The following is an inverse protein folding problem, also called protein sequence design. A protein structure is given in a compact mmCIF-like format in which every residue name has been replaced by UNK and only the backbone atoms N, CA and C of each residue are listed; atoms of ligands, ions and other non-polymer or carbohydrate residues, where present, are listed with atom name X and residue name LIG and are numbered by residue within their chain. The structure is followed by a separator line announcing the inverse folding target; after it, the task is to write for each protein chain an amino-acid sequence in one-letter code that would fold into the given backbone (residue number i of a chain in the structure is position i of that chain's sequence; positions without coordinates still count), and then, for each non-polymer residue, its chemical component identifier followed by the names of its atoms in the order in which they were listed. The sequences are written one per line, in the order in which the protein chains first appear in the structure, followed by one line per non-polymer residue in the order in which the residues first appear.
data_IF_271826601351
#
_entry.id   IF_271826601351
#
_cell.length_a   1.000
_cell.length_b   1.000
_cell.length_c   1.000
_cell.angle_alpha   90.00
_cell.angle_beta   90.00
_cell.angle_gamma   90.00
#
_symmetry.space_group_name_H-M   'P 1'
#
loop_
_entity.id
_entity.type
_entity.pdbx_description
1 polymer ?
#
# COMPACT_ATOMS: atom_id res chain seq x y z
N UNK A 1 -17.61 10.21 -60.03
CA UNK A 1 -17.15 9.51 -59.33
C UNK A 1 -16.03 8.58 -59.31
N UNK A 2 -14.40 8.86 -59.81
CA UNK A 2 -13.76 7.93 -60.00
C UNK A 2 -13.21 7.06 -59.80
N UNK A 3 -13.14 5.76 -59.91
CA UNK A 3 -13.16 4.28 -59.52
C UNK A 3 -11.80 4.48 -58.29
N UNK A 4 -10.49 5.43 -58.41
CA UNK A 4 -9.37 5.48 -58.20
C UNK A 4 -9.72 6.03 -56.78
N UNK A 5 -10.88 6.81 -56.38
CA UNK A 5 -10.98 7.65 -55.29
C UNK A 5 -11.41 6.75 -54.05
N UNK A 6 -12.09 5.24 -54.44
CA UNK A 6 -12.66 4.23 -53.68
C UNK A 6 -11.42 3.17 -52.97
N UNK A 7 -10.53 3.26 -53.58
CA UNK A 7 -9.37 2.74 -53.57
C UNK A 7 -8.26 3.35 -52.71
N UNK A 8 -8.11 4.42 -52.90
CA UNK A 8 -7.35 5.32 -51.80
C UNK A 8 -8.04 5.53 -50.52
N UNK A 9 -9.08 5.66 -50.37
CA UNK A 9 -10.56 5.88 -49.56
C UNK A 9 -10.48 4.27 -48.68
N UNK A 10 -10.22 2.88 -49.23
CA UNK A 10 -10.38 1.53 -48.59
C UNK A 10 -8.82 1.77 -47.89
N UNK A 11 -7.69 2.17 -48.96
CA UNK A 11 -6.42 1.75 -47.87
C UNK A 11 -6.22 3.09 -46.72
N UNK A 12 -6.38 3.69 -46.89
CA UNK A 12 -6.64 4.83 -45.90
C UNK A 12 -7.47 4.60 -44.78
N UNK A 13 -8.44 3.74 -44.75
CA UNK A 13 -9.01 3.42 -43.33
C UNK A 13 -8.67 1.75 -42.80
N UNK A 14 -8.20 1.50 -43.87
CA UNK A 14 -7.39 -0.01 -43.37
C UNK A 14 -5.95 0.25 -42.43
N UNK A 15 -5.25 1.72 -42.78
CA UNK A 15 -4.13 1.45 -42.45
C UNK A 15 -4.07 2.29 -41.18
N UNK A 16 -5.49 2.97 -40.89
CA UNK A 16 -5.76 3.93 -39.39
C UNK A 16 -6.35 2.88 -38.63
N UNK A 17 -6.90 1.60 -39.11
CA UNK A 17 -7.28 1.04 -37.91
C UNK A 17 -6.19 -0.05 -37.59
N UNK A 18 -5.48 -0.41 -37.98
CA UNK A 18 -4.41 -0.85 -37.75
C UNK A 18 -3.28 -0.30 -36.90
N UNK A 19 -2.80 0.95 -37.06
CA UNK A 19 -2.86 2.10 -36.03
C UNK A 19 -3.33 2.12 -34.42
N UNK A 20 -4.89 1.82 -34.51
CA UNK A 20 -5.26 1.90 -33.19
C UNK A 20 -5.41 0.85 -32.30
N UNK A 21 -4.93 -0.32 -33.02
CA UNK A 21 -4.83 -1.51 -32.11
C UNK A 21 -3.67 -1.73 -31.73
N UNK A 22 -2.13 -0.82 -31.58
CA UNK A 22 -0.91 -0.64 -31.39
C UNK A 22 -0.94 -0.22 -29.93
N UNK A 23 -1.92 0.73 -29.09
CA UNK A 23 -1.80 1.43 -28.36
C UNK A 23 -2.71 0.54 -27.61
N UNK A 24 -2.40 -0.24 -26.81
CA UNK A 24 -2.91 -0.84 -25.56
C UNK A 24 -2.14 0.27 -24.66
N UNK A 25 -2.51 0.65 -23.47
CA UNK A 25 -2.03 1.22 -22.54
C UNK A 25 -1.28 0.24 -21.46
N UNK A 26 0.26 0.60 -21.99
CA UNK A 26 1.17 -0.50 -21.46
C UNK A 26 0.93 -0.58 -19.67
N UNK A 27 0.53 -1.80 -18.78
CA UNK A 27 0.02 -1.59 -17.59
C UNK A 27 -1.12 -0.97 -17.17
N UNK A 28 -1.76 -2.05 -16.54
CA UNK A 28 -3.25 -1.64 -15.79
C UNK A 28 -2.37 -0.79 -14.38
N UNK A 29 -3.73 -0.04 -14.37
CA UNK A 29 -3.24 0.98 -13.44
C UNK A 29 -3.05 0.34 -12.07
N UNK A 30 -1.65 0.95 -11.56
CA UNK A 30 -1.40 -0.11 -10.30
C UNK A 30 -2.22 0.85 -9.44
N UNK A 31 -2.48 0.41 -8.11
CA UNK A 31 -3.20 0.54 -6.75
C UNK A 31 -2.23 1.93 -5.76
N UNK A 32 -2.50 2.95 -5.63
CA UNK A 32 -1.35 3.82 -4.80
C UNK A 32 -1.82 3.23 -3.49
N UNK A 33 -0.92 3.30 -2.62
CA UNK A 33 -0.69 2.56 -0.82
C UNK A 33 -0.16 3.85 -0.58
N UNK A 34 -0.50 4.73 0.16
CA UNK A 34 -0.06 6.10 0.81
C UNK A 34 0.81 5.47 2.55
N UNK A 35 1.59 5.35 2.87
CA UNK A 35 2.41 5.24 3.96
C UNK A 35 2.46 6.47 5.18
N UNK A 36 2.16 6.30 6.31
CA UNK A 36 2.66 7.17 7.05
C UNK A 36 3.66 6.47 8.55
N UNK A 37 5.06 7.01 8.26
CA UNK A 37 5.91 6.41 9.36
C UNK A 37 6.91 6.92 9.91
N UNK A 38 7.35 6.31 11.41
CA UNK A 38 8.05 7.55 12.16
C UNK A 38 9.63 7.04 11.25
N UNK A 39 10.56 7.95 11.73
CA UNK A 39 12.17 7.80 12.02
C UNK A 39 12.58 7.19 10.45
N UNK A 40 13.47 7.70 9.56
CA UNK A 40 14.09 7.29 8.63
C UNK A 40 14.66 5.80 8.15
N UNK A 41 14.45 5.10 7.18
CA UNK A 41 14.22 3.67 6.78
C UNK A 41 13.78 2.70 7.84
N UNK A 42 12.94 3.15 8.54
CA UNK A 42 12.67 2.20 9.59
C UNK A 42 11.54 1.42 9.39
N UNK A 43 10.40 1.39 8.37
CA UNK A 43 9.54 0.85 7.19
C UNK A 43 10.28 0.21 6.19
N UNK A 44 10.44 -1.23 6.25
CA UNK A 44 10.70 -2.15 5.05
C UNK A 44 11.94 -1.63 4.11
N UNK A 45 13.26 -1.49 5.22
CA UNK A 45 14.11 -0.94 4.32
C UNK A 45 15.18 -1.72 3.14
N UNK A 46 14.58 -3.76 3.31
CA UNK A 46 13.92 -4.37 1.86
C UNK A 46 14.03 -3.65 0.54
N UNK A 47 13.17 -2.61 0.79
CA UNK A 47 12.46 -1.92 -0.38
C UNK A 47 12.45 -0.69 -0.59
N UNK A 48 12.57 -0.05 0.53
CA UNK A 48 12.73 1.34 0.52
C UNK A 48 14.17 2.27 1.12
N UNK A 49 14.94 1.28 0.95
CA UNK A 49 16.72 1.48 1.16
C UNK A 49 16.45 2.16 2.33
N UNK A 50 17.93 2.77 2.42
CA UNK A 50 18.32 3.44 3.74
C UNK A 50 17.93 5.09 3.85
N UNK A 51 17.41 5.22 2.63
CA UNK A 51 16.41 6.77 2.73
C UNK A 51 15.13 6.43 3.42
N UNK A 52 14.58 5.41 2.87
CA UNK A 52 13.38 5.16 3.57
C UNK A 52 12.02 5.23 2.08
N UNK A 53 12.72 5.95 1.36
CA UNK A 53 12.02 6.28 -0.05
C UNK A 53 12.66 5.99 -0.90
N UNK A 54 13.81 4.69 -1.23
CA UNK A 54 14.25 4.57 -2.48
C UNK A 54 13.61 3.60 -3.10
N UNK A 55 13.52 3.76 -4.82
CA UNK A 55 12.74 3.03 -5.71
C UNK A 55 13.63 1.78 -6.17
N UNK A 56 13.73 1.06 -5.04
CA UNK A 56 14.47 -0.55 -5.05
C UNK A 56 14.42 -1.36 -6.07
N UNK A 57 15.11 -2.01 -6.71
CA UNK A 57 14.45 -3.03 -7.43
C UNK A 57 14.09 -4.42 -7.14
N UNK A 58 13.91 -4.30 -5.80
CA UNK A 58 12.87 -5.39 -4.49
C UNK A 58 11.74 -4.80 -4.55
N UNK A 59 11.51 -3.43 -4.75
CA UNK A 59 10.31 -2.58 -4.10
C UNK A 59 9.30 -2.80 -5.55
N UNK A 60 10.18 -2.45 -6.75
CA UNK A 60 9.88 -2.52 -8.26
C UNK A 60 8.74 -3.78 -8.33
N UNK A 61 9.86 -5.03 -8.11
CA UNK A 61 9.30 -6.29 -8.40
C UNK A 61 8.24 -6.45 -7.52
N UNK A 62 8.37 -6.28 -5.90
CA UNK A 62 7.14 -6.43 -5.13
C UNK A 62 5.76 -5.37 -6.16
N UNK A 63 5.94 -4.44 -6.23
CA UNK A 63 4.82 -3.69 -6.98
C UNK A 63 4.37 -3.72 -8.51
N UNK A 64 5.37 -4.46 -9.22
CA UNK A 64 4.86 -5.96 -10.13
C UNK A 64 3.69 -6.69 -9.95
N UNK A 65 4.49 -7.07 -9.28
CA UNK A 65 3.86 -8.61 -8.83
C UNK A 65 2.55 -8.43 -8.22
N UNK A 66 1.81 -7.22 -7.52
CA UNK A 66 0.90 -7.22 -6.46
C UNK A 66 0.19 -5.83 -7.00
N UNK A 67 0.74 -5.13 -8.26
CA UNK A 67 -0.56 -4.45 -8.97
C UNK A 67 -0.63 -2.63 -8.00
N UNK A 68 0.30 -3.19 -7.39
CA UNK A 68 0.59 -1.36 -6.56
C UNK A 68 2.22 -0.69 -6.70
N UNK A 69 1.26 0.69 -6.23
CA UNK A 69 2.31 1.52 -6.26
C UNK A 69 2.60 2.37 -4.68
N UNK A 70 3.76 2.47 -4.00
CA UNK A 70 3.90 2.22 -2.44
C UNK A 70 4.46 3.62 -1.86
N UNK A 71 4.13 4.25 -1.47
CA UNK A 71 4.94 5.52 -1.00
C UNK A 71 4.39 6.10 0.23
N UNK A 72 5.85 5.77 1.20
CA UNK A 72 6.32 5.99 2.40
C UNK A 72 6.67 7.53 2.44
N UNK A 73 5.44 8.40 3.57
CA UNK A 73 5.84 9.43 3.57
C UNK A 73 6.60 8.88 5.09
N UNK A 74 8.12 9.60 5.62
CA UNK A 74 8.72 9.18 6.96
C UNK A 74 8.87 10.64 7.49
N UNK A 75 8.90 10.36 9.03
CA UNK A 75 9.64 12.04 9.87
C UNK A 75 9.76 11.66 11.65
N UNK A 76 9.93 12.54 12.26
CA UNK A 76 10.15 12.72 13.55
C UNK A 76 9.25 11.87 14.36
N UNK A 77 9.14 11.47 15.29
CA UNK A 77 8.09 10.42 16.01
C UNK A 77 6.28 11.49 16.27
N UNK A 78 7.04 12.19 16.81
CA UNK A 78 6.34 13.16 17.28
C UNK A 78 5.60 13.59 16.18
N UNK A 79 6.01 14.44 15.21
CA UNK A 79 5.76 15.00 14.08
C UNK A 79 4.92 13.66 12.95
N UNK A 80 4.89 12.81 13.08
CA UNK A 80 4.11 11.74 12.38
C UNK A 80 2.83 11.57 13.12
N UNK A 81 2.94 11.21 14.80
CA UNK A 81 2.06 11.02 15.23
C UNK A 81 0.95 12.17 15.45
N UNK A 82 1.32 13.56 14.94
CA UNK A 82 0.65 14.46 15.12
C UNK A 82 -0.39 14.50 13.93
N UNK A 83 0.53 14.07 12.76
CA UNK A 83 -0.13 14.12 11.33
C UNK A 83 -1.21 12.66 10.95
N UNK A 84 -0.58 11.20 11.54
CA UNK A 84 -2.28 10.26 12.32
C UNK A 84 -3.18 11.12 12.67
N UNK A 85 -2.93 11.47 14.22
CA UNK A 85 -4.10 12.07 15.04
C UNK A 85 -4.89 13.27 14.22
N UNK A 86 -4.00 13.94 13.34
CA UNK A 86 -4.92 15.23 12.30
C UNK A 86 -5.86 14.54 11.15
N UNK A 87 -5.04 13.36 10.88
CA UNK A 87 -5.73 12.97 9.50
C UNK A 87 -6.94 11.65 10.19
N UNK A 88 -6.98 11.17 11.02
CA UNK A 88 -7.76 10.37 12.10
C UNK A 88 -9.23 11.38 12.35
N UNK A 89 -8.85 12.32 13.11
CA UNK A 89 -9.79 13.57 13.59
C UNK A 89 -10.31 14.13 12.07
N UNK A 90 -9.76 14.49 11.21
CA UNK A 90 -10.78 14.82 9.75
C UNK A 90 -10.92 13.79 8.92
N UNK A 91 -10.71 12.72 9.37
CA UNK A 91 -11.03 11.38 8.24
C UNK A 91 -10.99 11.81 6.83
N UNK A 92 -9.91 11.91 6.53
CA UNK A 92 -9.19 12.42 5.48
C UNK A 92 -8.74 11.31 4.29
N UNK A 93 -8.56 10.33 5.12
CA UNK A 93 -8.11 8.68 4.45
C UNK A 93 -6.91 9.50 3.52
N UNK A 94 -5.54 9.86 3.90
CA UNK A 94 -4.72 10.34 3.46
C UNK A 94 -3.68 9.82 3.18
N UNK A 95 -3.46 8.64 4.47
CA UNK A 95 -2.83 7.26 4.86
C UNK A 95 -3.37 6.34 4.25
N UNK A 96 -3.26 4.83 4.06
CA UNK A 96 -3.42 4.26 3.93
C UNK A 96 -3.22 2.99 4.82
N UNK A 97 -2.00 3.12 5.53
CA UNK A 97 -1.38 2.63 6.05
C UNK A 97 -0.57 3.56 7.32
N UNK A 98 -0.94 3.41 8.28
CA UNK A 98 0.24 4.16 9.74
C UNK A 98 1.12 3.16 10.24
N UNK A 99 2.00 3.66 10.99
CA UNK A 99 2.77 3.13 11.64
C UNK A 99 2.26 3.35 13.48
N UNK A 100 1.58 2.22 14.42
CA UNK A 100 0.88 2.58 15.16
C UNK A 100 1.92 1.61 16.56
N UNK A 101 2.24 2.38 17.16
CA UNK A 101 2.51 1.96 18.49
C UNK A 101 2.21 1.09 19.79
N UNK A 102 1.89 0.08 19.97
CA UNK A 102 1.38 -1.11 21.15
C UNK A 102 1.37 -0.10 22.30
N UNK A 103 2.28 0.78 22.51
CA UNK A 103 2.11 1.15 23.49
C UNK A 103 1.12 2.83 24.30
N UNK A 104 -0.46 1.72 23.73
CA UNK A 104 -1.70 2.59 23.66
C UNK A 104 -2.02 3.10 22.31
N UNK A 105 -1.22 3.43 21.32
CA UNK A 105 -1.89 3.72 20.01
C UNK A 105 -2.86 3.14 19.30
N UNK A 106 -2.66 1.87 18.94
CA UNK A 106 -3.57 0.40 19.01
C UNK A 106 -5.03 0.57 19.59
N UNK A 107 -4.71 0.31 21.12
CA UNK A 107 -6.11 0.39 21.51
C UNK A 107 -6.94 1.81 21.70
N UNK A 108 -6.09 3.07 22.16
CA UNK A 108 -6.85 4.61 21.03
C UNK A 108 -7.49 4.30 20.42
N UNK A 109 -7.15 4.00 19.05
CA UNK A 109 -7.43 4.29 17.85
C UNK A 109 -8.19 3.18 17.28
N UNK A 110 -8.25 2.15 17.71
CA UNK A 110 -8.93 0.67 17.74
C UNK A 110 -10.41 0.88 18.55
N UNK A 111 -10.42 1.77 19.40
CA UNK A 111 -11.83 2.00 20.31
C UNK A 111 -12.49 3.02 19.37
N UNK A 112 -11.43 3.92 19.28
CA UNK A 112 -12.06 5.35 18.13
C UNK A 112 -12.67 4.68 16.74
N UNK A 113 -12.44 3.17 16.76
CA UNK A 113 -12.96 3.58 14.89
C UNK A 113 -12.41 3.79 13.73
N UNK A 114 -10.72 4.06 14.13
CA UNK A 114 -10.13 4.68 13.04
C UNK A 114 -8.94 3.54 12.77
N UNK A 115 -9.14 2.18 13.24
CA UNK A 115 -8.19 1.37 12.61
C UNK A 115 -9.41 -0.03 11.90
N UNK A 116 -8.62 -0.24 11.26
CA UNK A 116 -10.05 -0.89 10.70
C UNK A 116 -9.53 -2.86 10.89
N UNK A 117 -10.57 -3.32 11.84
CA UNK A 117 -10.21 -4.97 12.01
C UNK A 117 -9.65 -6.23 11.17
N UNK A 118 -8.50 -6.23 11.59
CA UNK A 118 -7.91 -7.02 10.70
C UNK A 118 -8.37 -8.87 10.24
N UNK A 119 -9.00 -9.48 11.32
CA UNK A 119 -9.24 -10.65 11.53
C UNK A 119 -9.57 -11.41 10.31
N UNK A 120 -10.73 -10.35 9.78
CA UNK A 120 -11.51 -11.14 8.20
C UNK A 120 -10.19 -11.12 7.12
N UNK A 121 -9.25 -10.32 7.28
CA UNK A 121 -7.89 -10.26 6.36
C UNK A 121 -7.45 -11.48 6.41
N UNK A 122 -6.93 -11.98 7.64
CA UNK A 122 -6.11 -13.11 7.55
C UNK A 122 -6.53 -14.79 7.51
N UNK A 123 -8.11 -14.58 7.04
CA UNK A 123 -8.96 -15.76 6.33
C UNK A 123 -9.09 -15.88 5.30
N UNK A 124 -9.17 -14.30 4.83
CA UNK A 124 -9.16 -13.85 3.17
C UNK A 124 -8.18 -14.05 2.33
N UNK A 125 -7.04 -13.41 2.64
CA UNK A 125 -5.90 -13.24 2.54
C UNK A 125 -4.62 -13.78 3.07
N UNK A 126 -4.89 -15.62 3.52
CA UNK A 126 -3.81 -15.97 3.79
C UNK A 126 -2.55 -15.92 2.88
N UNK A 127 -1.76 -14.54 3.10
CA UNK A 127 -0.56 -14.56 2.12
C UNK A 127 0.44 -15.00 2.57
N UNK A 128 1.75 -14.53 0.96
CA UNK A 128 3.01 -15.14 1.43
C UNK A 128 3.76 -14.53 2.06
N UNK A 129 3.28 -12.99 3.00
CA UNK A 129 4.17 -11.94 3.47
C UNK A 129 3.68 -12.07 5.43
N UNK A 130 2.61 -12.67 5.41
CA UNK A 130 2.45 -12.72 7.27
C UNK A 130 1.96 -14.20 7.34
N UNK A 131 2.29 -15.11 8.32
CA UNK A 131 1.70 -16.02 8.83
C UNK A 131 1.49 -15.58 9.85
N UNK A 132 0.64 -15.58 11.04
CA UNK A 132 0.38 -14.99 12.37
C UNK A 132 1.12 -16.46 13.80
N UNK A 133 1.52 -17.76 12.92
CA UNK A 133 2.34 -18.61 13.41
C UNK A 133 3.61 -18.62 13.73
N UNK A 134 3.94 -17.34 12.37
CA UNK A 134 5.61 -17.19 12.31
C UNK A 134 5.72 -16.05 13.58
N UNK A 135 4.73 -15.26 14.41
CA UNK A 135 4.66 -14.12 15.07
C UNK A 135 4.67 -14.93 16.63
N UNK A 136 5.46 -14.27 17.58
CA UNK A 136 5.30 -14.34 19.04
C UNK A 136 4.13 -14.10 19.42
N UNK A 137 2.88 -15.24 20.20
CA UNK A 137 1.66 -14.90 20.65
C UNK A 137 1.02 -13.34 21.28
N UNK A 138 1.97 -12.97 22.35
CA UNK A 138 2.03 -12.18 22.87
C UNK A 138 1.86 -10.64 21.89
N UNK A 139 3.13 -10.56 20.74
CA UNK A 139 2.76 -9.20 19.78
C UNK A 139 1.76 -9.06 19.17
N UNK A 140 1.24 -10.43 18.67
CA UNK A 140 -0.60 -10.24 18.24
C UNK A 140 -1.23 -9.98 19.14
N UNK A 141 -1.11 -10.35 20.45
CA UNK A 141 -2.77 -9.59 21.52
C UNK A 141 -2.10 -8.39 21.58
N UNK A 142 -0.55 -7.75 22.24
CA UNK A 142 -0.79 -6.42 21.86
C UNK A 142 -1.35 -5.61 21.01
N UNK A 143 -1.53 -5.92 19.78
CA UNK A 143 -2.16 -5.54 18.74
C UNK A 143 -3.66 -5.61 18.74
N UNK A 144 -4.20 -6.21 19.60
CA UNK A 144 -5.96 -6.52 19.72
C UNK A 144 -6.30 -5.91 20.87
N UNK A 145 -7.53 -5.38 20.65
CA UNK A 145 -8.77 -4.29 21.37
C UNK A 145 -9.64 -5.59 21.67
N UNK A 146 -10.14 -6.09 23.23
CA UNK A 146 -11.55 -6.51 23.04
C UNK A 146 -11.67 -7.92 22.38
N UNK A 147 -10.60 -8.97 21.95
CA UNK A 147 -9.83 -9.49 21.06
C UNK A 147 -10.42 -9.85 19.47
N UNK A 148 -10.11 -8.33 19.19
CA UNK A 148 -9.91 -8.27 17.70
C UNK A 148 -9.09 -7.29 17.43
N UNK A 149 -8.30 -8.05 16.20
CA UNK A 149 -6.80 -7.22 15.78
C UNK A 149 -6.84 -5.96 14.99
N UNK A 150 -6.39 -5.30 15.54
CA UNK A 150 -6.58 -3.65 14.95
C UNK A 150 -4.78 -3.21 13.79
N UNK A 151 -3.88 -4.50 14.29
CA UNK A 151 -2.60 -3.93 13.62
C UNK A 151 -1.73 -5.36 13.71
N UNK A 152 -0.86 -5.37 12.36
CA UNK A 152 0.04 -6.12 12.91
C UNK A 152 1.24 -6.18 13.19
N UNK A 153 2.06 -6.96 13.90
CA UNK A 153 3.42 -6.68 14.76
C UNK A 153 4.44 -6.64 13.77
N UNK A 154 5.13 -5.57 13.59
CA UNK A 154 6.30 -4.73 12.71
C UNK A 154 7.51 -5.21 13.54
N UNK A 155 7.75 -4.41 14.48
CA UNK A 155 8.76 -4.84 15.11
C UNK A 155 8.70 -4.51 16.79
N UNK A 156 9.79 -5.42 17.71
CA UNK A 156 9.51 -5.42 18.78
C UNK A 156 11.11 -5.30 19.67
N UNK A 157 11.08 -4.37 20.56
CA UNK A 157 12.08 -5.26 21.76
C UNK A 157 11.97 -6.20 22.63
N UNK A 158 12.88 -7.13 22.40
CA UNK A 158 12.93 -7.91 22.99
C UNK A 158 13.24 -7.42 24.52
N UNK A 159 12.11 -8.21 25.29
CA UNK A 159 12.15 -7.99 26.50
C UNK A 159 12.78 -8.39 27.45
#
# INVERSE_FOLDING_TARGET
MSKNFLKAVGLTVSLALVISLMSLPAGAAKTGIRVLVFAQGFAWPELFGSTGVDETERLKQFEEKEGVDVRIEWGDETAIRQKVAADFAARTGRYDLVLVGTDGGVQTYGYGGFLEPLDKYLELYPGEYFDPQDVYPQFLDANRVEGVLYALPYYSFGA
#
